data_IF_220953525583
#
_entry.id   IF_220953525583
#
_cell.length_a   1.000
_cell.length_b   1.000
_cell.length_c   1.000
_cell.angle_alpha   90.00
_cell.angle_beta   90.00
_cell.angle_gamma   90.00
#
_symmetry.space_group_name_H-M   'P 1'
#
loop_
_entity.id
_entity.type
_entity.pdbx_description
1 polymer ?
#
# COMPACT_ATOMS: atom_id res chain seq x y z
N UNK A 1 107.36 19.30 61.62
CA UNK A 1 107.22 19.09 59.71
C UNK A 1 108.42 20.17 58.86
N UNK A 2 108.84 19.04 57.58
CA UNK A 2 109.66 20.15 56.79
C UNK A 2 108.64 20.82 56.21
N UNK A 3 109.01 21.81 55.65
CA UNK A 3 108.27 22.99 54.03
C UNK A 3 108.08 21.60 52.68
N UNK A 4 108.73 20.70 52.47
CA UNK A 4 108.41 19.85 51.61
C UNK A 4 107.34 18.91 52.18
N UNK A 5 107.44 18.22 53.11
CA UNK A 5 106.46 17.43 53.63
C UNK A 5 105.03 18.13 53.86
N UNK A 6 104.78 19.26 53.74
CA UNK A 6 103.51 20.37 53.95
C UNK A 6 103.39 20.59 52.23
N UNK A 7 104.32 20.72 51.45
CA UNK A 7 103.38 20.83 50.06
C UNK A 7 102.92 19.69 49.55
N UNK A 8 103.81 18.16 50.01
CA UNK A 8 103.17 16.87 49.29
C UNK A 8 101.60 16.58 50.01
N UNK A 9 100.98 16.76 51.13
CA UNK A 9 100.19 17.08 52.19
C UNK A 9 99.30 17.93 51.46
N UNK A 10 99.44 19.51 50.97
CA UNK A 10 98.79 20.31 50.29
C UNK A 10 98.32 19.81 48.92
N UNK A 11 99.31 19.39 48.20
CA UNK A 11 99.05 18.70 46.96
C UNK A 11 97.99 17.59 46.78
N UNK A 12 97.94 16.81 47.89
CA UNK A 12 97.43 15.44 47.86
C UNK A 12 95.96 15.64 48.58
N UNK A 13 95.78 16.38 49.38
CA UNK A 13 94.27 17.29 49.89
C UNK A 13 93.65 18.10 48.61
N UNK A 14 94.65 18.81 48.08
CA UNK A 14 93.91 19.88 47.12
C UNK A 14 93.49 19.09 45.79
N UNK A 15 93.86 17.79 45.46
CA UNK A 15 93.57 16.55 44.01
C UNK A 15 92.46 16.11 44.54
N UNK A 16 92.45 15.41 46.01
CA UNK A 16 91.28 15.02 46.25
C UNK A 16 90.21 15.99 46.75
N UNK A 17 90.20 17.22 46.88
CA UNK A 17 89.17 18.31 46.94
C UNK A 17 88.51 18.55 44.98
N UNK A 18 89.68 18.34 44.38
CA UNK A 18 89.76 18.36 42.99
C UNK A 18 88.17 17.37 42.35
N UNK A 19 88.63 16.35 42.57
CA UNK A 19 87.89 15.01 41.83
C UNK A 19 86.46 14.77 42.91
N UNK A 20 86.83 14.99 44.20
CA UNK A 20 85.14 15.27 44.99
C UNK A 20 84.36 16.69 44.46
N UNK A 21 84.53 17.83 43.31
CA UNK A 21 84.23 18.78 43.11
C UNK A 21 83.68 18.27 41.68
N UNK A 22 84.44 17.64 40.90
CA UNK A 22 84.38 16.99 39.95
C UNK A 22 83.02 15.77 39.91
N UNK A 23 83.15 14.97 40.72
CA UNK A 23 81.81 13.75 41.19
C UNK A 23 80.79 14.37 41.43
N UNK A 24 80.83 15.55 42.11
CA UNK A 24 79.78 16.55 42.49
C UNK A 24 79.15 17.34 41.44
N UNK A 25 79.84 17.73 40.41
CA UNK A 25 79.84 18.98 39.33
C UNK A 25 78.91 17.39 37.97
N UNK A 26 79.57 16.35 38.12
CA UNK A 26 78.73 15.59 37.47
C UNK A 26 77.49 14.66 37.80
N UNK A 27 77.82 14.82 39.08
CA UNK A 27 75.97 14.21 39.61
C UNK A 27 75.37 15.13 39.72
N UNK A 28 75.26 16.96 39.72
CA UNK A 28 74.25 17.66 39.89
C UNK A 28 73.84 17.56 38.48
N UNK A 29 74.74 17.90 37.44
CA UNK A 29 74.55 17.56 35.99
C UNK A 29 73.58 16.46 35.33
N UNK A 30 73.71 15.45 35.86
CA UNK A 30 72.82 14.40 35.76
C UNK A 30 71.33 14.81 36.82
N UNK A 31 71.64 15.08 38.34
CA UNK A 31 70.61 15.08 38.57
C UNK A 31 69.36 16.17 38.33
N UNK A 32 69.53 17.49 37.52
CA UNK A 32 69.28 18.51 36.76
C UNK A 32 68.34 17.87 35.21
N UNK A 33 69.09 16.71 34.90
CA UNK A 33 68.33 16.38 33.60
C UNK A 33 67.20 15.64 34.18
N UNK A 34 67.02 14.50 35.01
CA UNK A 34 66.51 14.23 36.13
C UNK A 34 65.18 14.47 36.31
N UNK A 35 65.24 15.90 36.64
CA UNK A 35 64.61 16.96 37.41
C UNK A 35 63.58 17.20 36.07
N UNK A 36 64.54 17.69 35.35
CA UNK A 36 63.72 18.20 33.94
C UNK A 36 62.77 17.33 33.42
N UNK A 37 63.26 15.87 32.67
CA UNK A 37 61.96 15.55 32.46
C UNK A 37 61.00 14.70 33.37
N UNK A 38 61.74 14.94 34.64
CA UNK A 38 60.54 14.69 35.62
C UNK A 38 58.87 15.58 35.42
N UNK A 39 59.52 16.99 35.43
CA UNK A 39 58.82 17.43 35.37
C UNK A 39 57.93 18.14 33.97
N UNK A 40 58.81 17.64 33.14
CA UNK A 40 57.65 17.66 31.64
C UNK A 40 57.16 17.04 31.54
N UNK A 41 57.51 15.74 32.11
CA UNK A 41 56.47 14.26 32.26
C UNK A 41 54.96 14.65 33.19
N UNK A 42 55.55 15.45 34.56
CA UNK A 42 54.22 16.13 35.26
C UNK A 42 53.53 17.17 34.66
N UNK A 43 53.93 17.68 33.49
CA UNK A 43 53.15 18.46 32.85
C UNK A 43 52.02 17.92 31.37
N UNK A 44 52.60 16.53 31.42
CA UNK A 44 52.13 15.89 29.88
C UNK A 44 50.62 15.24 30.65
N UNK A 45 51.13 14.43 32.02
CA UNK A 45 50.39 13.50 32.57
C UNK A 45 48.74 14.63 32.56
N UNK A 46 48.54 15.11 33.06
CA UNK A 46 47.13 15.98 32.96
C UNK A 46 46.57 16.15 31.45
N UNK A 47 47.14 16.19 30.36
CA UNK A 47 46.80 16.18 29.17
C UNK A 47 46.19 14.88 28.74
N UNK A 48 47.34 13.84 29.14
CA UNK A 48 46.81 12.34 28.71
C UNK A 48 45.80 11.80 29.12
N UNK A 49 45.68 12.27 30.94
CA UNK A 49 44.30 11.56 31.97
C UNK A 49 43.20 12.04 31.09
N UNK A 50 43.24 13.66 30.43
CA UNK A 50 42.09 14.15 29.60
C UNK A 50 41.82 13.25 28.08
N UNK A 51 42.74 13.27 27.85
CA UNK A 51 42.59 12.59 26.47
C UNK A 51 42.24 11.28 26.54
N UNK A 52 42.61 10.31 27.61
CA UNK A 52 41.97 9.15 28.15
C UNK A 52 40.71 9.17 28.40
N UNK A 53 40.17 9.70 29.18
CA UNK A 53 38.32 10.20 29.67
C UNK A 53 38.13 10.25 28.86
N UNK A 54 38.14 11.86 27.91
CA UNK A 54 37.39 11.52 26.80
C UNK A 54 37.38 10.58 25.81
N UNK A 55 38.17 9.77 25.63
CA UNK A 55 38.27 8.30 24.91
C UNK A 55 37.35 7.42 25.67
N UNK A 56 37.15 7.41 26.40
CA UNK A 56 36.80 5.95 27.08
C UNK A 56 34.98 6.99 27.59
N UNK A 57 34.90 7.88 27.51
CA UNK A 57 33.29 8.24 27.27
C UNK A 57 32.76 8.45 26.09
N UNK A 58 33.95 8.83 24.99
CA UNK A 58 33.18 8.16 23.23
C UNK A 58 32.79 6.84 23.16
N UNK A 59 33.96 6.12 23.90
CA UNK A 59 33.50 4.38 23.58
C UNK A 59 32.29 4.21 24.24
N UNK A 60 32.09 4.82 25.26
CA UNK A 60 30.99 4.57 26.23
C UNK A 60 29.83 4.85 25.14
N UNK A 61 29.57 5.98 24.92
CA UNK A 61 28.67 6.57 24.11
C UNK A 61 28.27 5.08 22.30
N UNK A 62 29.81 5.19 21.67
CA UNK A 62 29.64 3.83 20.61
C UNK A 62 29.09 2.48 21.12
N UNK A 63 29.68 2.30 22.78
CA UNK A 63 28.45 1.14 22.95
C UNK A 63 27.26 0.95 22.85
N UNK A 64 26.48 2.10 23.24
CA UNK A 64 25.06 2.13 23.50
C UNK A 64 24.77 2.59 22.06
N UNK A 65 25.29 2.96 21.03
CA UNK A 65 24.62 3.14 19.75
C UNK A 65 24.59 1.87 19.05
N UNK A 66 25.79 1.29 19.45
CA UNK A 66 26.39 -0.25 18.55
C UNK A 66 24.59 -1.36 19.57
N UNK A 67 24.54 -1.04 21.00
CA UNK A 67 22.79 -1.72 21.01
C UNK A 67 21.99 -1.78 20.81
N UNK A 68 21.51 -0.31 20.48
CA UNK A 68 20.53 0.53 19.64
C UNK A 68 20.93 -0.40 18.51
N UNK A 69 21.43 0.14 17.64
CA UNK A 69 21.48 -0.13 15.95
C UNK A 69 20.94 -1.84 16.06
N UNK A 70 22.16 -2.70 16.66
CA UNK A 70 21.82 -4.46 17.12
C UNK A 70 20.46 -5.01 17.38
N UNK A 71 19.36 -3.34 18.45
CA UNK A 71 18.26 -4.26 18.94
C UNK A 71 17.21 -3.96 17.41
N UNK A 72 17.78 -2.39 16.61
CA UNK A 72 17.09 -2.65 15.50
C UNK A 72 17.05 -2.95 14.04
N UNK A 73 17.87 -3.70 13.97
CA UNK A 73 19.13 -4.68 13.10
C UNK A 73 17.69 -6.32 13.89
N UNK A 74 17.64 -6.50 14.69
CA UNK A 74 16.78 -8.16 14.65
C UNK A 74 15.52 -7.65 14.64
N UNK A 75 14.76 -6.39 14.98
CA UNK A 75 13.57 -6.10 15.42
C UNK A 75 13.18 -5.81 13.33
N UNK A 76 14.18 -5.44 12.81
CA UNK A 76 13.78 -5.77 11.38
C UNK A 76 14.17 -6.85 10.59
N UNK A 77 14.71 -7.80 11.12
CA UNK A 77 14.48 -9.52 10.60
C UNK A 77 13.68 -9.88 10.98
N UNK A 78 13.11 -9.79 12.18
CA UNK A 78 11.79 -10.10 12.51
C UNK A 78 10.42 -10.17 11.79
N UNK A 79 10.57 -8.73 11.44
CA UNK A 79 9.45 -8.12 10.44
C UNK A 79 9.84 -8.29 8.97
N UNK A 80 11.14 -8.25 8.51
CA UNK A 80 11.06 -9.04 7.69
C UNK A 80 10.75 -10.50 7.00
N UNK A 81 11.19 -11.47 7.88
CA UNK A 81 10.30 -12.81 8.14
C UNK A 81 9.00 -12.77 8.00
N UNK A 82 8.09 -12.14 9.41
CA UNK A 82 6.97 -11.98 8.62
C UNK A 82 6.43 -11.67 7.59
N UNK A 83 6.62 -10.47 6.76
CA UNK A 83 6.28 -10.25 5.78
C UNK A 83 6.24 -11.41 3.95
N UNK A 84 7.47 -11.84 4.59
CA UNK A 84 7.98 -12.70 4.06
C UNK A 84 7.06 -14.12 3.68
N UNK A 85 6.60 -14.30 4.96
CA UNK A 85 5.64 -15.34 5.13
C UNK A 85 4.07 -15.04 4.28
N UNK A 86 3.65 -13.49 4.95
CA UNK A 86 2.88 -12.86 4.32
C UNK A 86 2.59 -12.79 2.70
N UNK A 87 3.85 -12.83 2.36
CA UNK A 87 4.27 -12.53 0.40
C UNK A 87 3.96 -14.03 -0.08
N UNK A 88 4.81 -14.94 0.30
CA UNK A 88 4.37 -16.63 0.25
C UNK A 88 3.08 -16.74 0.12
N UNK A 89 2.03 -16.49 1.20
CA UNK A 89 0.59 -16.91 1.19
C UNK A 89 -0.30 -16.29 0.31
N UNK A 90 0.41 -15.17 0.11
CA UNK A 90 -0.47 -14.13 -0.59
C UNK A 90 0.05 -14.31 -2.64
N UNK A 91 1.21 -14.99 -2.58
CA UNK A 91 1.71 -15.35 -3.89
C UNK A 91 0.67 -16.90 -4.11
N UNK A 92 0.51 -17.74 -3.13
CA UNK A 92 -0.04 -19.02 -3.60
C UNK A 92 -1.49 -18.77 -4.01
N UNK A 93 -2.07 -17.64 -3.25
CA UNK A 93 -3.60 -17.17 -3.96
C UNK A 93 -3.53 -16.73 -4.87
N UNK A 94 -3.03 -16.10 -4.99
CA UNK A 94 -2.79 -15.36 -6.51
C UNK A 94 -2.63 -16.76 -7.59
N UNK A 95 -1.99 -17.39 -7.52
CA UNK A 95 -1.57 -18.87 -7.90
C UNK A 95 -3.19 -19.34 -7.72
N UNK A 96 -4.11 -20.13 -7.25
CA UNK A 96 -4.98 -20.20 -6.93
C UNK A 96 -6.27 -19.34 -8.19
N UNK A 97 -5.71 -18.32 -7.81
CA UNK A 97 -7.07 -17.33 -8.59
C UNK A 97 -6.79 -17.60 -9.74
N UNK A 98 -5.73 -17.77 -10.58
CA UNK A 98 -5.21 -17.79 -11.63
C UNK A 98 -5.34 -18.82 -12.14
N UNK A 99 -5.84 -20.14 -11.94
CA UNK A 99 -6.54 -21.51 -12.07
C UNK A 99 -7.74 -21.27 -12.30
N UNK A 100 -8.41 -20.56 -11.20
CA UNK A 100 -10.03 -20.40 -11.68
C UNK A 100 -10.21 -19.65 -12.38
N UNK A 101 -9.48 -18.29 -13.17
CA UNK A 101 -9.84 -17.38 -14.06
C UNK A 101 -9.37 -18.79 -15.40
N UNK A 102 -8.70 -19.49 -15.62
CA UNK A 102 -8.47 -20.13 -16.68
C UNK A 102 -9.59 -21.14 -16.92
N UNK A 103 -10.45 -21.55 -15.74
CA UNK A 103 -11.52 -22.41 -15.76
C UNK A 103 -12.68 -21.76 -16.59
N UNK A 104 -12.76 -20.34 -15.96
CA UNK A 104 -13.69 -20.01 -15.77
C UNK A 104 -14.11 -19.21 -17.50
N UNK A 105 -12.71 -19.01 -17.86
CA UNK A 105 -12.42 -18.44 -19.13
C UNK A 105 -12.57 -19.82 -20.05
N UNK A 106 -12.16 -20.69 -19.82
CA UNK A 106 -12.72 -22.17 -20.70
C UNK A 106 -13.82 -22.65 -20.74
N UNK A 107 -15.07 -21.90 -19.63
CA UNK A 107 -16.40 -22.22 -19.22
C UNK A 107 -16.68 -21.10 -20.61
N UNK A 108 -16.45 -20.09 -20.77
CA UNK A 108 -17.36 -19.05 -21.42
C UNK A 108 -17.13 -19.58 -23.04
N UNK A 109 -15.71 -19.79 -23.13
CA UNK A 109 -15.47 -20.03 -24.53
C UNK A 109 -16.33 -21.48 -25.00
N UNK A 110 -16.58 -22.45 -24.08
CA UNK A 110 -17.49 -23.52 -24.65
C UNK A 110 -19.02 -22.76 -24.49
N UNK A 111 -19.69 -21.99 -23.92
CA UNK A 111 -20.68 -21.67 -24.16
C UNK A 111 -21.13 -21.00 -24.93
N UNK A 112 -19.79 -19.91 -25.64
CA UNK A 112 -19.88 -19.25 -26.64
C UNK A 112 -19.84 -20.16 -28.11
N UNK A 113 -19.19 -20.92 -28.38
CA UNK A 113 -18.44 -22.14 -29.26
C UNK A 113 -20.14 -23.22 -29.30
N UNK A 114 -21.00 -23.35 -27.71
CA UNK A 114 -22.04 -24.27 -28.06
C UNK A 114 -23.31 -23.70 -28.91
N UNK A 115 -23.08 -22.47 -28.98
CA UNK A 115 -24.40 -21.60 -30.36
C UNK A 115 -25.44 -21.39 -29.40
N UNK A 116 -25.75 -22.21 -27.69
CA UNK A 116 -26.76 -22.13 -27.50
C UNK A 116 -27.91 -20.50 -27.19
N UNK A 117 -27.40 -19.96 -27.13
CA UNK A 117 -27.53 -18.36 -26.50
C UNK A 117 -28.12 -17.85 -28.51
N UNK A 118 -27.15 -18.11 -29.30
CA UNK A 118 -27.91 -17.57 -30.49
C UNK A 118 -28.85 -18.65 -31.45
N UNK A 119 -29.04 -19.69 -30.93
CA UNK A 119 -29.83 -20.97 -31.64
C UNK A 119 -31.37 -20.55 -31.15
N UNK A 120 -31.60 -20.48 -29.85
CA UNK A 120 -32.61 -19.88 -29.14
C UNK A 120 -33.65 -18.18 -29.71
N UNK A 121 -32.29 -17.35 -29.94
CA UNK A 121 -32.54 -16.24 -30.48
C UNK A 121 -33.15 -16.38 -32.05
N UNK A 122 -32.24 -16.90 -32.74
CA UNK A 122 -32.29 -17.68 -34.43
C UNK A 122 -33.91 -17.78 -34.44
N UNK A 123 -34.22 -18.90 -33.18
CA UNK A 123 -35.79 -19.24 -33.65
C UNK A 123 -36.86 -17.80 -33.48
N UNK A 124 -36.66 -17.38 -32.35
CA UNK A 124 -37.53 -16.30 -32.31
C UNK A 124 -37.56 -15.26 -32.96
N UNK A 125 -36.40 -14.62 -33.72
CA UNK A 125 -36.23 -13.57 -34.23
C UNK A 125 -35.19 -14.04 -35.60
N UNK A 126 -35.68 -14.55 -36.70
CA UNK A 126 -34.97 -14.76 -37.84
C UNK A 126 -34.21 -13.82 -38.22
N UNK A 127 -34.62 -12.47 -38.29
CA UNK A 127 -33.81 -11.48 -38.54
C UNK A 127 -32.49 -11.06 -38.06
N UNK A 128 -32.98 -11.34 -36.82
CA UNK A 128 -31.39 -10.66 -35.75
C UNK A 128 -31.62 -9.93 -35.40
N UNK A 129 -32.92 -8.86 -35.59
CA UNK A 129 -33.14 -7.27 -34.96
C UNK A 129 -32.73 -7.30 -33.26
N UNK A 130 -33.23 -8.26 -32.76
CA UNK A 130 -33.19 -7.95 -31.33
C UNK A 130 -31.80 -8.33 -30.81
N UNK A 131 -30.65 -9.55 -31.41
CA UNK A 131 -29.56 -9.48 -30.84
C UNK A 131 -28.34 -8.59 -31.11
N UNK A 132 -28.75 -7.46 -31.74
CA UNK A 132 -27.57 -6.46 -31.82
C UNK A 132 -28.30 -5.00 -31.02
N UNK A 133 -29.81 -5.51 -30.22
CA UNK A 133 -30.37 -4.20 -29.81
C UNK A 133 -29.96 -3.94 -28.66
N UNK A 134 -29.48 -2.72 -27.64
CA UNK A 134 -29.59 -2.72 -26.51
C UNK A 134 -30.57 -3.03 -25.80
N UNK A 135 -30.05 -3.41 -23.94
CA UNK A 135 -31.56 -3.15 -23.76
C UNK A 135 -32.35 -2.02 -23.42
N UNK A 136 -31.60 -1.12 -23.33
CA UNK A 136 -32.55 0.26 -23.55
C UNK A 136 -33.45 0.71 -24.89
N UNK A 137 -32.79 -0.08 -26.30
CA UNK A 137 -33.74 -0.24 -27.21
C UNK A 137 -34.33 -1.21 -27.44
N UNK A 138 -34.90 -2.14 -26.38
CA UNK A 138 -35.57 -3.44 -26.79
C UNK A 138 -36.72 -2.48 -26.00
N UNK A 139 -36.17 -2.42 -24.54
CA UNK A 139 -37.69 -1.52 -23.63
C UNK A 139 -38.66 -0.50 -24.59
N UNK A 140 -37.47 0.40 -25.54
CA UNK A 140 -38.45 1.82 -25.84
C UNK A 140 -39.41 0.83 -27.17
N UNK A 141 -38.97 -0.12 -28.17
CA UNK A 141 -39.82 -0.92 -29.01
C UNK A 141 -40.66 -2.08 -28.52
N UNK A 142 -40.70 -2.64 -26.98
CA UNK A 142 -41.65 -3.07 -26.95
C UNK A 142 -42.93 -2.19 -26.28
N UNK A 143 -42.28 -0.63 -25.45
CA UNK A 143 -43.47 0.66 -25.41
C UNK A 143 -44.22 1.13 -26.54
N UNK A 144 -43.24 1.59 -27.25
CA UNK A 144 -43.89 1.43 -28.87
C UNK A 144 -45.23 0.58 -29.60
N UNK A 145 -44.81 -0.65 -29.63
CA UNK A 145 -45.49 -1.38 -30.14
C UNK A 145 -46.86 -1.57 -28.84
N UNK A 146 -46.74 -1.43 -28.03
CA UNK A 146 -47.80 -1.13 -26.91
C UNK A 146 -48.84 -0.18 -27.20
N UNK A 147 -48.32 0.83 -27.26
CA UNK A 147 -48.49 2.53 -27.76
C UNK A 147 -49.68 2.21 -29.22
N UNK A 148 -48.62 1.40 -30.14
CA UNK A 148 -49.47 1.47 -31.65
C UNK A 148 -50.66 -0.12 -31.30
N UNK A 149 -50.59 -1.03 -30.51
CA UNK A 149 -51.79 -1.48 -30.49
C UNK A 149 -52.84 -0.57 -29.78
N UNK A 150 -52.73 -0.12 -28.61
CA UNK A 150 -53.73 0.52 -28.02
C UNK A 150 -54.26 1.34 -29.15
N UNK A 151 -53.75 2.32 -29.92
CA UNK A 151 -54.11 3.10 -30.93
C UNK A 151 -55.02 2.61 -32.00
N UNK A 152 -54.50 1.08 -32.40
CA UNK A 152 -55.30 0.28 -33.51
C UNK A 152 -56.57 -0.53 -32.67
N UNK A 153 -56.47 -0.53 -31.74
CA UNK A 153 -57.82 -1.05 -31.08
C UNK A 153 -58.86 0.59 -30.98
N UNK A 154 -58.28 0.85 -30.45
CA UNK A 154 -59.88 2.48 -30.52
C UNK A 154 -59.81 2.65 -31.85
N UNK A 155 -59.08 2.98 -32.91
CA UNK A 155 -59.49 2.58 -34.27
C UNK A 155 -60.43 2.11 -34.85
N UNK A 156 -60.33 0.42 -34.59
CA UNK A 156 -61.00 -0.39 -34.60
C UNK A 156 -62.37 -0.03 -34.12
N UNK A 157 -62.65 0.46 -32.83
CA UNK A 157 -63.83 0.73 -31.97
C UNK A 157 -64.66 1.71 -32.86
N UNK A 158 -63.71 2.58 -33.21
CA UNK A 158 -64.13 3.91 -33.65
C UNK A 158 -65.22 3.61 -34.85
N UNK A 159 -64.21 2.53 -35.77
CA UNK A 159 -64.89 2.25 -37.29
C UNK A 159 -66.01 1.46 -37.19
N UNK A 160 -66.29 0.87 -36.06
CA UNK A 160 -66.86 -0.27 -36.32
C UNK A 160 -68.27 0.80 -35.37
N UNK A 161 -68.08 2.07 -34.62
CA UNK A 161 -68.99 2.90 -33.70
C UNK A 161 -69.75 3.72 -35.71
N UNK A 162 -69.01 4.33 -36.28
CA UNK A 162 -68.64 4.81 -37.67
C UNK A 162 -69.65 3.56 -38.50
N UNK A 163 -69.54 2.48 -38.59
CA UNK A 163 -70.13 1.49 -39.72
C UNK A 163 -71.94 1.23 -38.64
N UNK A 164 -71.91 1.29 -37.66
CA UNK A 164 -73.19 1.13 -36.68
C UNK A 164 -74.19 2.68 -37.27
N UNK A 165 -73.52 3.91 -36.96
CA UNK A 165 -74.32 5.12 -37.06
C UNK A 165 -74.60 5.05 -38.62
N UNK A 166 -73.98 4.59 -39.27
CA UNK A 166 -74.34 4.94 -41.41
C UNK A 166 -75.90 3.94 -41.11
N UNK A 167 -75.93 2.62 -40.63
CA UNK A 167 -77.11 1.75 -40.20
C UNK A 167 -78.10 2.11 -39.85
N UNK A 168 -77.92 2.77 -38.38
CA UNK A 168 -78.98 3.17 -37.69
C UNK A 168 -78.99 4.89 -37.14
N UNK A 169 -79.91 5.74 -37.98
CA UNK A 169 -79.80 7.19 -38.15
C UNK A 169 -80.26 7.77 -36.60
N UNK A 170 -80.69 6.99 -35.76
CA UNK A 170 -80.91 7.24 -34.47
C UNK A 170 -79.89 6.76 -32.84
N UNK A 171 -78.94 5.92 -33.71
CA UNK A 171 -78.12 5.16 -32.12
C UNK A 171 -77.79 6.54 -31.29
N UNK A 172 -77.92 6.45 -29.75
CA UNK A 172 -77.60 7.20 -28.96
C UNK A 172 -76.02 6.43 -28.32
N UNK A 173 -74.98 7.23 -28.49
CA UNK A 173 -73.75 7.00 -28.09
C UNK A 173 -73.29 7.93 -26.74
N UNK A 174 -74.22 8.60 -26.82
CA UNK A 174 -73.54 9.25 -25.39
C UNK A 174 -73.42 7.69 -24.36
N UNK A 175 -72.30 7.96 -24.26
CA UNK A 175 -71.22 7.74 -22.37
C UNK A 175 -70.74 6.02 -23.17
N UNK A 176 -71.17 5.77 -24.55
CA UNK A 176 -70.54 4.26 -25.07
C UNK A 176 -68.87 4.57 -25.55
N UNK A 177 -68.31 3.75 -24.64
CA UNK A 177 -66.95 3.54 -25.12
C UNK A 177 -66.39 2.07 -24.93
N UNK A 178 -65.48 2.11 -25.09
CA UNK A 178 -64.85 0.33 -25.29
C UNK A 178 -64.59 -0.39 -24.16
N UNK A 179 -65.09 -0.24 -22.96
CA UNK A 179 -64.98 -0.67 -21.72
C UNK A 179 -67.18 -1.21 -21.56
N UNK A 180 -67.62 -0.67 -22.13
CA UNK A 180 -68.86 -0.83 -22.13
C UNK A 180 -69.90 -1.64 -22.82
N UNK A 181 -70.66 -2.28 -21.77
CA UNK A 181 -71.42 -3.37 -22.74
C UNK A 181 -73.09 -2.98 -22.34
N UNK A 182 -73.68 -4.15 -22.81
CA UNK A 182 -74.99 -3.79 -22.89
C UNK A 182 -75.99 -4.87 -22.25
N UNK A 183 -76.81 -4.42 -20.70
CA UNK A 183 -77.57 -5.10 -20.13
C UNK A 183 -78.96 -4.48 -20.02
N UNK A 184 -80.05 -5.60 -20.32
CA UNK A 184 -81.26 -5.14 -20.44
C UNK A 184 -81.76 -4.29 -20.97
N UNK A 185 -81.18 -3.75 -22.13
CA UNK A 185 -81.28 -2.59 -23.51
C UNK A 185 -80.69 -1.19 -22.53
N UNK A 186 -79.84 -1.22 -21.47
CA UNK A 186 -78.96 0.42 -21.20
C UNK A 186 -77.49 -0.53 -20.96
N UNK A 187 -76.94 0.82 -21.76
CA UNK A 187 -75.47 0.61 -21.55
C UNK A 187 -74.73 1.29 -20.14
N UNK A 188 -73.86 -0.16 -19.69
CA UNK A 188 -73.60 -0.05 -18.52
C UNK A 188 -71.88 -0.41 -18.33
N UNK A 189 -70.76 0.01 -17.58
CA UNK A 189 -69.76 -0.49 -16.99
C UNK A 189 -69.69 -1.69 -16.80
N UNK A 190 -69.44 -2.55 -16.89
CA UNK A 190 -69.28 -3.63 -16.83
C UNK A 190 -68.87 -3.91 -14.93
N UNK A 191 -69.03 -4.87 -13.88
CA UNK A 191 -68.15 -4.86 -12.97
C UNK A 191 -67.07 -5.09 -12.51
N UNK A 192 -66.52 -5.27 -12.14
CA UNK A 192 -64.97 -6.02 -11.84
C UNK A 192 -64.27 -6.89 -11.27
N UNK A 193 -65.16 -7.58 -10.99
CA UNK A 193 -65.36 -8.90 -10.68
C UNK A 193 -65.61 -9.74 -11.49
N UNK A 194 -65.49 -9.80 -12.78
CA UNK A 194 -64.84 -10.55 -14.21
C UNK A 194 -64.13 -10.53 -14.76
N UNK A 195 -62.47 -10.69 -14.47
CA UNK A 195 -61.19 -11.01 -15.11
C UNK A 195 -60.73 -12.28 -15.00
#
# INVERSE_FOLDING_TARGET
MGPEALRSEIATQSMALLKLIEVATFLNGRECKYLEERDEARKELPLLKRKLAESEASCEVFREERKTISANLKEAEDRLKTVSEERDSAVQKADEQKVLIGELEGKLERLQVTGVVEDGEKELAPQGVYASSSRVALIAMIQELESNMVAAATFSFNNAVAQLRILNPGLVEEGLDEEKEVRDGAIVTPSDDEV
#
